data_IF_046528535871
#
_entry.id   IF_046528535871
#
_cell.length_a   1.000
_cell.length_b   1.000
_cell.length_c   1.000
_cell.angle_alpha   90.00
_cell.angle_beta   90.00
_cell.angle_gamma   90.00
#
_symmetry.space_group_name_H-M   'P 1'
#
loop_
_entity.id
_entity.type
_entity.pdbx_description
1 polymer ?
#
# COMPACT_ATOMS: atom_id res chain seq x y z
N UNK A 1 29.88 3.67 -1.47
CA UNK A 1 29.92 2.14 -1.55
C UNK A 1 28.35 1.23 -1.09
N UNK A 2 28.26 1.12 -2.42
CA UNK A 2 26.70 0.36 -2.09
C UNK A 2 26.62 -0.98 -3.04
N UNK A 3 27.64 -1.86 -2.88
CA UNK A 3 28.02 -3.34 -2.92
C UNK A 3 26.89 -4.18 -2.31
N UNK A 4 27.00 -4.31 -1.24
CA UNK A 4 26.24 -5.15 0.13
C UNK A 4 25.21 -5.50 -0.27
N UNK A 5 24.10 -4.27 -0.51
CA UNK A 5 22.20 -4.62 -0.83
C UNK A 5 22.16 -5.36 -1.90
N UNK A 6 23.10 -4.46 -2.67
CA UNK A 6 22.77 -5.26 -4.44
C UNK A 6 22.98 -6.56 -4.16
N UNK A 7 23.86 -7.61 -3.80
CA UNK A 7 23.84 -8.70 -3.49
C UNK A 7 23.20 -9.38 -2.40
N UNK A 8 22.24 -9.09 -2.02
CA UNK A 8 21.20 -9.21 -0.83
C UNK A 8 19.86 -9.52 -1.47
N UNK A 9 19.41 -8.39 -2.05
CA UNK A 9 18.71 -8.05 -3.23
C UNK A 9 18.29 -8.96 -4.12
N UNK A 10 19.38 -9.33 -5.03
CA UNK A 10 19.41 -10.50 -5.88
C UNK A 10 19.16 -12.09 -5.64
N UNK A 11 19.63 -12.38 -4.34
CA UNK A 11 19.49 -13.35 -3.32
C UNK A 11 18.34 -13.65 -3.21
N UNK A 12 17.61 -12.85 -2.47
CA UNK A 12 15.83 -12.82 -1.99
C UNK A 12 15.34 -12.98 -2.98
N UNK A 13 15.47 -12.43 -4.19
CA UNK A 13 14.66 -12.07 -4.99
C UNK A 13 14.71 -13.82 -5.95
N UNK A 14 15.88 -14.05 -6.05
CA UNK A 14 15.89 -15.67 -6.11
C UNK A 14 14.95 -16.76 -5.61
N UNK A 15 15.63 -16.48 -4.28
CA UNK A 15 14.87 -17.53 -3.72
C UNK A 15 13.29 -17.48 -3.60
N UNK A 16 12.33 -15.80 -3.75
CA UNK A 16 11.17 -15.97 -3.64
C UNK A 16 10.73 -16.01 -4.80
N UNK A 17 11.49 -16.65 -5.84
CA UNK A 17 11.19 -16.63 -7.48
C UNK A 17 11.12 -17.86 -7.58
N UNK A 18 11.89 -18.76 -6.92
CA UNK A 18 12.04 -20.06 -7.06
C UNK A 18 10.56 -20.70 -5.91
N UNK A 19 10.55 -19.93 -4.74
CA UNK A 19 9.59 -20.19 -4.06
C UNK A 19 8.16 -20.48 -4.91
N UNK A 20 7.81 -19.09 -5.37
CA UNK A 20 6.41 -18.66 -6.34
C UNK A 20 6.33 -20.05 -7.47
N UNK A 21 7.43 -20.19 -8.24
CA UNK A 21 7.26 -21.17 -9.20
C UNK A 21 6.68 -22.52 -8.39
N UNK A 22 7.12 -22.72 -7.26
CA UNK A 22 6.50 -24.22 -6.85
C UNK A 22 5.02 -24.11 -6.37
N UNK A 23 5.08 -23.21 -5.81
CA UNK A 23 3.69 -22.97 -5.12
C UNK A 23 2.46 -22.90 -6.16
N UNK A 24 2.69 -22.10 -7.82
CA UNK A 24 2.29 -21.85 -8.54
C UNK A 24 2.05 -23.22 -9.50
N UNK A 25 2.79 -24.22 -9.34
CA UNK A 25 2.60 -25.69 -10.00
C UNK A 25 1.96 -26.50 -9.15
N UNK A 26 1.55 -26.09 -7.85
CA UNK A 26 1.31 -27.00 -6.90
C UNK A 26 -0.67 -26.24 -7.42
N UNK A 27 -0.95 -25.01 -7.50
CA UNK A 27 -1.89 -24.45 -7.86
C UNK A 27 -2.43 -23.74 -6.84
N UNK A 28 -1.85 -23.87 -5.64
CA UNK A 28 -2.07 -23.07 -4.53
C UNK A 28 -2.48 -21.71 -5.31
N UNK A 29 -3.57 -20.86 -4.39
CA UNK A 29 -4.42 -19.34 -4.68
C UNK A 29 -4.43 -19.35 -2.86
N UNK A 30 -3.34 -19.21 -2.42
CA UNK A 30 -3.71 -19.36 -1.25
C UNK A 30 -2.72 -18.21 -0.24
N UNK A 31 -2.90 -17.19 0.95
CA UNK A 31 -2.34 -16.68 1.76
C UNK A 31 -0.68 -16.48 1.43
N UNK A 32 -0.38 -17.74 1.60
CA UNK A 32 1.33 -18.08 1.39
C UNK A 32 2.05 -17.73 0.12
N UNK A 33 0.50 -18.17 -1.25
CA UNK A 33 1.04 -17.60 -2.61
C UNK A 33 1.03 -16.45 -2.70
N UNK A 34 0.35 -15.52 -2.12
CA UNK A 34 -0.35 -13.79 -2.29
C UNK A 34 1.17 -12.94 -1.63
N UNK A 35 1.43 -13.77 -0.10
CA UNK A 35 3.01 -12.95 0.51
C UNK A 35 4.47 -12.90 -0.28
N UNK A 36 4.31 -14.07 -1.02
CA UNK A 36 5.18 -14.15 -1.54
C UNK A 36 5.60 -13.59 -3.26
N UNK A 37 4.06 -13.11 -3.78
CA UNK A 37 4.05 -12.48 -4.97
C UNK A 37 4.13 -10.96 -4.51
N UNK A 38 3.50 -10.46 -4.01
CA UNK A 38 3.76 -9.18 -3.05
C UNK A 38 5.24 -8.91 -2.47
N UNK A 39 5.69 -9.90 -1.97
CA UNK A 39 7.24 -10.05 -1.84
C UNK A 39 8.09 -9.31 -2.88
N UNK A 40 8.12 -10.06 -4.47
CA UNK A 40 8.73 -10.30 -5.13
C UNK A 40 8.32 -8.64 -5.99
N UNK A 41 6.93 -8.30 -5.62
CA UNK A 41 6.98 -7.02 -6.31
C UNK A 41 7.28 -5.90 -5.85
N UNK A 42 7.56 -5.82 -4.40
CA UNK A 42 8.30 -4.96 -3.68
C UNK A 42 9.60 -4.68 -3.69
N UNK A 43 10.35 -6.07 -4.27
CA UNK A 43 11.72 -6.12 -4.38
C UNK A 43 12.05 -5.30 -5.78
N UNK A 44 11.33 -5.92 -6.98
CA UNK A 44 11.50 -5.21 -8.10
C UNK A 44 11.30 -3.63 -7.92
N UNK A 45 10.01 -2.91 -7.07
CA UNK A 45 9.76 -1.65 -7.05
C UNK A 45 10.91 -0.93 -6.05
N UNK A 46 11.19 -1.14 -5.01
CA UNK A 46 11.81 -0.86 -4.54
C UNK A 46 13.23 -0.81 -4.55
N UNK A 47 13.79 -1.84 -4.37
CA UNK A 47 15.21 -2.26 -4.52
C UNK A 47 15.94 -2.52 -5.94
N UNK A 48 15.45 -2.96 -7.16
CA UNK A 48 15.42 -3.01 -8.06
C UNK A 48 14.96 -1.50 -9.48
N UNK A 49 13.99 -0.74 -8.92
CA UNK A 49 13.37 -0.01 -9.51
C UNK A 49 12.60 -0.13 -11.02
N UNK A 50 12.46 -1.40 -10.80
CA UNK A 50 11.83 -1.97 -12.00
C UNK A 50 9.80 -1.79 -11.68
N UNK A 51 9.74 -0.58 -12.37
CA UNK A 51 8.22 -0.57 -11.65
C UNK A 51 7.29 -1.35 -12.87
N UNK A 52 7.68 -1.87 -14.02
CA UNK A 52 6.92 -2.40 -14.92
C UNK A 52 7.04 -3.75 -14.62
N UNK A 53 7.83 -4.84 -14.21
CA UNK A 53 7.98 -5.74 -13.05
C UNK A 53 6.99 -5.95 -12.01
N UNK A 54 7.22 -5.41 -11.02
CA UNK A 54 6.76 -4.94 -9.89
C UNK A 54 4.98 -4.55 -10.57
N UNK A 55 4.75 -3.98 -11.28
CA UNK A 55 2.73 -3.90 -11.39
C UNK A 55 2.95 -5.20 -11.90
N UNK A 56 3.40 -5.66 -12.73
CA UNK A 56 2.95 -7.02 -13.29
C UNK A 56 2.99 -7.98 -11.59
N UNK A 57 3.59 -8.03 -10.59
CA UNK A 57 3.40 -9.06 -9.64
C UNK A 57 2.53 -8.46 -8.51
N UNK A 58 2.43 -7.64 -8.21
CA UNK A 58 1.11 -6.04 -7.33
C UNK A 58 -0.12 -6.89 -8.34
N UNK A 59 -0.09 -6.80 -9.67
CA UNK A 59 -1.61 -6.82 -10.18
C UNK A 59 -2.01 -8.82 -10.21
N UNK A 60 -1.03 -9.27 -9.97
CA UNK A 60 -1.38 -11.01 -9.72
C UNK A 60 -1.86 -11.09 -8.19
N UNK A 61 -0.52 -10.31 -7.28
CA UNK A 61 -1.19 -10.11 -6.05
C UNK A 61 -2.67 -9.96 -5.78
N UNK A 62 -2.81 -8.74 -6.42
CA UNK A 62 -4.80 -8.52 -6.48
C UNK A 62 -5.64 -10.37 -6.74
N UNK A 63 -5.43 -10.40 -8.00
CA UNK A 63 -5.94 -11.54 -8.44
C UNK A 63 -6.11 -12.73 -7.45
N UNK A 64 -4.85 -13.17 -6.79
CA UNK A 64 -4.85 -14.25 -5.60
C UNK A 64 -5.22 -13.92 -4.83
N UNK A 65 -5.36 -12.56 -4.01
CA UNK A 65 -6.58 -11.89 -3.00
C UNK A 65 -7.77 -12.05 -3.31
N UNK A 66 -8.50 -11.69 -4.52
CA UNK A 66 -9.43 -11.55 -4.55
C UNK A 66 -10.16 -13.47 -4.99
N UNK A 67 -9.31 -14.22 -5.07
CA UNK A 67 -9.75 -15.97 -5.19
C UNK A 67 -9.49 -16.55 -3.83
N UNK A 68 -9.10 -15.84 -2.50
CA UNK A 68 -9.00 -15.96 -1.28
C UNK A 68 -9.92 -16.14 -0.39
N UNK A 69 -10.46 -15.14 -0.67
CA UNK A 69 -12.04 -14.79 -0.05
C UNK A 69 -11.52 -14.17 1.11
N UNK A 70 -10.73 -13.19 1.37
CA UNK A 70 -10.10 -12.57 2.83
C UNK A 70 -10.92 -11.24 3.28
N UNK A 71 -11.77 -10.90 2.04
CA UNK A 71 -12.25 -9.86 1.74
C UNK A 71 -13.25 -9.06 3.33
N UNK A 72 -13.49 -10.08 4.32
CA UNK A 72 -13.77 -9.57 6.03
C UNK A 72 -12.59 -10.05 6.67
N UNK A 73 -11.44 -10.39 6.30
CA UNK A 73 -10.12 -10.23 7.14
C UNK A 73 -9.20 -9.15 7.13
N UNK A 74 -8.90 -8.82 8.57
CA UNK A 74 -7.78 -7.41 8.71
C UNK A 74 -6.76 -7.78 7.40
N UNK A 75 -6.20 -9.05 7.50
CA UNK A 75 -5.33 -9.24 6.76
C UNK A 75 -5.77 -8.92 5.66
N UNK A 76 -6.61 -9.25 4.84
CA UNK A 76 -7.20 -9.46 3.36
C UNK A 76 -7.13 -7.61 2.83
N UNK A 77 -7.93 -7.09 4.14
CA UNK A 77 -8.56 -5.24 3.79
C UNK A 77 -6.43 -4.43 4.07
N UNK A 78 -6.20 -5.16 4.90
CA UNK A 78 -4.37 -4.58 4.64
C UNK A 78 -3.63 -4.90 3.42
N UNK A 79 -3.99 -5.85 3.10
CA UNK A 79 -3.31 -6.42 2.28
C UNK A 79 -3.31 -5.95 0.58
N UNK A 80 -4.94 -6.12 -0.06
CA UNK A 80 -5.42 -4.91 -0.55
C UNK A 80 -5.31 -3.54 -0.90
N UNK A 81 -5.74 -3.31 0.15
CA UNK A 81 -5.16 -1.74 0.58
C UNK A 81 -3.65 -1.21 0.38
N UNK A 82 -2.87 -1.82 0.91
CA UNK A 82 -0.97 -2.15 0.42
C UNK A 82 -0.73 -2.41 -0.68
N UNK A 83 -1.85 -3.34 -1.64
CA UNK A 83 -1.20 -3.60 -2.75
C UNK A 83 -2.26 -2.85 -4.25
N UNK A 84 -3.07 -2.08 -3.66
CA UNK A 84 -3.67 -1.10 -4.61
C UNK A 84 -2.99 0.10 -4.32
N UNK A 85 -2.46 0.64 -3.17
CA UNK A 85 -1.89 1.91 -3.31
C UNK A 85 0.16 2.13 -3.58
N UNK A 86 0.19 0.50 -3.24
CA UNK A 86 1.94 -0.10 -4.20
C UNK A 86 1.89 0.54 -5.99
N UNK A 87 0.52 -0.24 -6.59
CA UNK A 87 0.06 -0.13 -7.83
C UNK A 87 0.00 1.54 -8.22
N UNK A 88 -0.96 1.91 -7.41
CA UNK A 88 -0.88 3.63 -7.49
C UNK A 88 0.48 4.11 -7.58
N UNK A 89 1.05 3.66 -7.14
CA UNK A 89 2.95 4.51 -6.89
C UNK A 89 3.55 4.00 -8.11
N UNK A 90 3.71 2.82 -8.24
CA UNK A 90 4.13 2.47 -9.54
C UNK A 90 3.79 3.22 -10.64
N UNK A 91 2.68 2.87 -11.19
CA UNK A 91 1.60 4.20 -12.16
C UNK A 91 2.01 5.13 -12.43
N UNK A 92 2.03 6.02 -11.03
CA UNK A 92 2.79 7.58 -11.06
C UNK A 92 3.90 7.64 -11.64
N UNK A 93 5.26 6.93 -11.04
CA UNK A 93 6.61 6.81 -11.83
C UNK A 93 6.97 6.01 -12.76
N UNK A 94 5.67 5.69 -13.38
CA UNK A 94 5.97 4.90 -14.71
C UNK A 94 5.56 6.19 -15.42
N UNK A 95 4.87 7.76 -15.42
CA UNK A 95 4.07 8.75 -15.72
C UNK A 95 3.10 8.07 -16.50
N UNK A 96 1.96 7.37 -15.63
CA UNK A 96 0.78 7.23 -15.77
C UNK A 96 -0.42 7.93 -15.11
N UNK A 97 -0.17 8.48 -14.72
CA UNK A 97 -1.07 9.87 -13.76
C UNK A 97 -2.50 8.97 -13.94
N UNK A 98 -3.08 9.28 -14.64
CA UNK A 98 -4.11 8.79 -14.92
C UNK A 98 -4.72 7.05 -14.63
N UNK A 99 -3.72 6.87 -14.63
CA UNK A 99 -4.25 5.02 -14.28
C UNK A 99 -3.26 5.11 -12.77
N UNK A 100 -2.63 5.65 -12.37
CA UNK A 100 -2.34 5.70 -10.85
C UNK A 100 -3.24 6.49 -10.38
N UNK A 101 -3.87 7.19 -10.20
CA UNK A 101 -5.57 8.06 -10.20
C UNK A 101 -6.25 6.52 -9.74
N UNK A 102 -6.79 6.06 -10.65
CA UNK A 102 -7.68 4.73 -10.38
C UNK A 102 -7.16 3.91 -9.14
N UNK A 103 -5.90 3.57 -9.15
CA UNK A 103 -5.49 3.17 -8.19
C UNK A 103 -5.84 3.91 -6.55
N UNK A 104 -4.99 4.87 -6.72
CA UNK A 104 -5.34 6.08 -5.61
C UNK A 104 -6.37 5.45 -4.98
N UNK A 105 -7.79 5.65 -5.70
CA UNK A 105 -8.93 5.67 -5.56
C UNK A 105 -9.93 4.26 -5.14
N UNK A 106 -9.42 3.29 -5.52
CA UNK A 106 -9.52 1.67 -5.11
C UNK A 106 -8.81 1.62 -3.96
N UNK A 107 -7.34 2.12 -3.68
CA UNK A 107 -7.32 1.54 -2.28
C UNK A 107 -7.53 2.46 -1.09
N UNK A 108 -8.03 3.95 -1.56
CA UNK A 108 -8.65 4.93 -0.61
C UNK A 108 -10.33 3.72 -0.20
N UNK A 109 -10.96 3.61 -1.66
CA UNK A 109 -12.33 3.31 -1.44
C UNK A 109 -12.14 1.63 -0.57
N UNK A 110 -10.88 0.90 -1.05
CA UNK A 110 -10.86 -0.36 -0.02
C UNK A 110 -10.43 -0.11 1.32
N UNK A 111 -9.73 0.91 1.98
CA UNK A 111 -10.15 1.76 3.32
C UNK A 111 -11.10 2.03 3.97
N UNK A 112 -11.91 2.37 3.23
CA UNK A 112 -13.34 3.18 3.94
C UNK A 112 -14.26 2.29 3.94
N UNK A 113 -14.29 1.10 2.62
CA UNK A 113 -14.98 -0.13 2.93
C UNK A 113 -15.09 -0.63 4.41
N UNK A 114 -13.43 -0.81 4.34
CA UNK A 114 -13.29 -1.74 6.22
C UNK A 114 -13.61 -1.21 7.21
N UNK A 115 -13.33 0.60 7.15
CA UNK A 115 -13.56 1.34 8.30
C UNK A 115 -15.12 1.56 8.39
N UNK A 116 -15.94 1.51 7.45
CA UNK A 116 -17.37 1.62 7.61
C UNK A 116 -17.88 0.03 8.24
N UNK A 117 -17.31 -1.35 7.70
CA UNK A 117 -17.70 -2.19 8.01
C UNK A 117 -16.92 -3.08 9.98
N UNK A 118 -16.15 -2.45 10.05
CA UNK A 118 -15.84 -2.27 11.35
C UNK A 118 -16.58 -1.34 12.20
N UNK A 119 -17.15 -0.24 11.87
CA UNK A 119 -17.86 0.60 12.69
C UNK A 119 -19.30 -0.13 12.61
N UNK A 120 -19.88 -1.06 11.60
CA UNK A 120 -21.64 -1.35 11.57
C UNK A 120 -21.07 -2.96 12.56
N UNK A 121 -19.52 -3.24 12.76
CA UNK A 121 -19.50 -4.55 13.84
C UNK A 121 -19.45 -4.13 15.22
N UNK A 122 -19.31 -3.15 15.57
CA UNK A 122 -19.18 -2.32 16.86
C UNK A 122 -21.11 -2.51 18.02
N UNK A 123 -21.73 -3.48 17.52
CA UNK A 123 -23.00 -3.57 18.00
C UNK A 123 -22.47 -4.97 19.72
N UNK A 124 -21.46 -5.24 18.91
CA UNK A 124 -21.03 -6.77 19.68
C UNK A 124 -19.80 -6.74 20.27
N UNK A 125 -18.91 -6.71 21.01
CA UNK A 125 -17.77 -7.24 21.82
C UNK A 125 -16.75 -7.86 20.50
N UNK A 126 -16.38 -7.69 19.99
CA UNK A 126 -15.65 -8.36 18.64
C UNK A 126 -14.15 -8.58 19.60
N UNK A 127 -13.71 -9.64 19.89
CA UNK A 127 -12.57 -10.37 20.51
C UNK A 127 -11.63 -10.28 19.21
N UNK A 128 -11.08 -8.74 19.21
CA UNK A 128 -10.32 -8.65 17.90
C UNK A 128 -8.84 -9.49 18.30
N UNK A 129 -8.23 -10.04 17.38
CA UNK A 129 -6.80 -10.78 18.10
C UNK A 129 -6.06 -9.50 18.16
N UNK A 130 -4.95 -9.21 19.17
CA UNK A 130 -3.73 -8.92 19.39
C UNK A 130 -3.25 -8.53 17.80
N UNK A 131 -2.54 -9.51 17.24
CA UNK A 131 -2.64 -9.02 15.65
C UNK A 131 -2.78 -8.51 14.24
N UNK A 132 -4.86 -8.12 14.60
CA UNK A 132 -5.63 -8.01 14.16
C UNK A 132 -5.52 -6.31 14.66
N UNK A 133 -5.22 -5.86 15.84
CA UNK A 133 -5.18 -4.99 16.22
C UNK A 133 -4.27 -3.84 15.77
N UNK A 134 -2.35 -4.45 15.71
CA UNK A 134 -1.29 -4.19 15.16
C UNK A 134 -1.70 -3.28 13.15
N UNK A 135 -2.42 -4.61 13.04
CA UNK A 135 -2.52 -4.24 11.57
C UNK A 135 -3.78 -3.94 11.48
N UNK A 136 -4.67 -3.48 12.05
CA UNK A 136 -5.62 -2.29 11.95
C UNK A 136 -4.77 -0.86 12.45
N UNK A 137 -3.97 -0.59 13.16
CA UNK A 137 -2.75 0.47 13.18
C UNK A 137 -2.36 1.04 12.31
N UNK A 138 -1.43 -0.61 11.68
CA UNK A 138 -0.55 -0.09 10.53
C UNK A 138 -1.39 0.46 9.39
N UNK A 139 -2.58 0.05 9.07
CA UNK A 139 -3.47 0.15 7.85
C UNK A 139 -3.79 1.61 7.93
N UNK A 140 -4.15 2.20 8.95
CA UNK A 140 -4.16 3.85 9.15
C UNK A 140 -2.67 4.70 8.38
N UNK A 141 -1.38 4.15 9.03
CA UNK A 141 -0.32 4.39 8.61
C UNK A 141 -0.45 4.56 7.15
N UNK A 142 -0.83 3.17 6.66
CA UNK A 142 -1.06 3.11 4.92
C UNK A 142 -1.52 3.63 4.56
N UNK A 143 -2.78 3.85 5.18
CA UNK A 143 -3.63 5.38 4.44
C UNK A 143 -3.26 6.46 4.15
N UNK A 144 -2.78 6.98 5.55
CA UNK A 144 -2.17 8.02 5.42
C UNK A 144 -1.04 8.25 4.22
N UNK A 145 -0.30 7.31 4.10
CA UNK A 145 0.84 7.44 2.65
C UNK A 145 0.35 7.35 1.13
N UNK A 146 -0.85 6.26 1.47
CA UNK A 146 -1.49 6.75 -0.06
C UNK A 146 -2.19 8.20 0.01
N UNK A 147 -2.65 8.59 0.66
CA UNK A 147 -3.25 10.02 0.80
C UNK A 147 -2.21 10.96 -0.14
N UNK A 148 -0.89 11.09 0.98
CA UNK A 148 0.17 11.76 0.47
C UNK A 148 1.12 11.94 -0.90
N UNK A 149 1.04 10.41 -1.76
CA UNK A 149 1.50 9.92 -2.41
C UNK A 149 -0.05 10.59 -3.96
N UNK A 150 -1.02 9.99 -3.12
CA UNK A 150 -2.31 10.75 -4.28
C UNK A 150 -2.12 12.65 -4.00
N UNK A 151 -1.91 13.25 -3.74
CA UNK A 151 -1.72 14.27 -3.43
C UNK A 151 -0.59 14.73 -4.62
N UNK A 152 0.39 14.08 -4.56
CA UNK A 152 1.85 14.30 -5.45
C UNK A 152 1.39 14.13 -6.94
N UNK A 153 0.38 12.99 -6.87
CA UNK A 153 -0.34 12.94 -8.51
C UNK A 153 -1.21 13.90 -8.89
N UNK A 154 -1.85 14.11 -7.68
CA UNK A 154 -2.65 15.36 -8.20
C UNK A 154 -1.96 16.62 -8.64
N UNK A 155 -1.13 17.35 -8.06
CA UNK A 155 -0.45 18.57 -8.19
C UNK A 155 0.65 18.22 -9.36
N UNK A 156 1.03 17.00 -9.88
CA UNK A 156 1.18 17.13 -11.08
C UNK A 156 0.27 17.06 -12.27
N UNK A 157 -0.74 16.92 -12.14
CA UNK A 157 -2.36 17.05 -13.14
C UNK A 157 -2.79 18.62 -12.80
N UNK A 158 -2.24 19.80 -12.24
CA UNK A 158 -2.40 21.27 -11.67
C UNK A 158 -3.93 20.98 -10.64
N UNK A 159 -4.22 19.81 -9.87
CA UNK A 159 -5.01 19.61 -9.00
C UNK A 159 -4.86 20.39 -7.65
N UNK A 160 -4.55 21.56 -7.57
CA UNK A 160 -3.77 21.89 -6.38
C UNK A 160 -5.06 22.05 -4.95
N UNK A 161 -6.29 22.06 -5.29
CA UNK A 161 -7.20 22.47 -4.12
C UNK A 161 -7.81 20.62 -3.73
N UNK A 162 -7.72 19.87 -4.45
CA UNK A 162 -7.62 18.37 -4.11
C UNK A 162 -6.50 17.77 -3.32
N UNK A 163 -5.62 18.27 -3.82
CA UNK A 163 -4.03 17.88 -3.27
C UNK A 163 -4.08 18.09 -2.02
N UNK A 164 -4.61 19.44 -1.63
CA UNK A 164 -4.85 20.51 -0.29
C UNK A 164 -5.84 19.05 0.32
N UNK A 165 -6.73 18.45 -0.10
CA UNK A 165 -8.07 17.99 0.54
C UNK A 165 -7.31 16.99 1.05
N UNK A 166 -6.68 15.97 0.32
CA UNK A 166 -6.09 14.73 0.90
C UNK A 166 -4.95 14.62 0.90
N UNK A 167 -4.35 15.61 1.22
CA UNK A 167 -2.71 16.18 2.63
C UNK A 167 -3.95 16.22 3.94
N UNK A 168 -4.49 17.00 3.93
CA UNK A 168 -5.20 17.16 5.43
C UNK A 168 -6.02 15.84 5.93
N UNK A 169 -6.53 15.15 5.06
CA UNK A 169 -7.08 13.77 5.48
C UNK A 169 -5.51 12.92 6.02
N UNK A 170 -4.86 13.20 5.40
CA UNK A 170 -3.50 12.42 5.48
C UNK A 170 -3.03 12.75 6.74
N UNK A 171 -2.87 14.04 7.14
CA UNK A 171 -2.29 14.51 8.49
C UNK A 171 -2.95 13.39 9.44
N UNK A 172 -4.74 13.38 9.45
CA UNK A 172 -5.20 12.86 10.73
C UNK A 172 -5.49 11.83 10.81
N UNK A 173 -5.31 10.76 9.45
CA UNK A 173 -4.83 9.37 9.56
C UNK A 173 -3.44 9.00 9.98
N UNK A 174 -2.46 9.84 9.85
CA UNK A 174 -0.86 9.53 10.37
C UNK A 174 -0.91 9.87 11.81
N UNK A 175 -1.50 10.98 12.46
CA UNK A 175 -1.64 11.09 14.11
C UNK A 175 -2.74 10.21 14.56
N UNK A 176 -2.97 9.37 14.01
CA UNK A 176 -4.09 8.61 14.49
C UNK A 176 -3.51 6.74 14.24
N UNK A 177 -2.90 6.75 14.24
CA UNK A 177 -1.62 5.55 13.74
C UNK A 177 -0.25 4.76 14.39
N UNK A 178 0.09 3.99 14.02
CA UNK A 178 1.25 3.55 14.72
C UNK A 178 2.07 3.93 14.16
N UNK A 179 2.17 5.14 12.93
CA UNK A 179 3.15 5.64 12.29
C UNK A 179 4.29 6.10 13.27
N UNK A 180 5.50 5.81 12.89
CA UNK A 180 6.96 6.22 14.46
C UNK A 180 7.06 7.49 14.37
N UNK A 181 6.73 8.44 15.47
CA UNK A 181 7.14 9.78 15.68
C UNK A 181 8.09 10.35 14.13
N UNK A 182 9.17 9.74 14.49
CA UNK A 182 10.16 10.29 13.23
C UNK A 182 9.30 10.92 12.15
N UNK A 183 9.15 9.42 11.81
CA UNK A 183 7.99 9.62 10.02
C UNK A 183 6.88 10.55 10.00
N UNK A 184 6.43 10.12 11.27
CA UNK A 184 5.21 11.80 11.26
C UNK A 184 5.75 13.21 11.40
N UNK A 185 6.50 13.44 11.96
CA UNK A 185 7.32 14.67 11.99
C UNK A 185 7.57 14.87 10.44
N UNK A 186 8.32 14.05 10.11
CA UNK A 186 8.62 14.13 8.74
C UNK A 186 7.89 14.52 7.43
N UNK A 187 6.68 13.97 7.58
CA UNK A 187 5.16 14.06 6.99
C UNK A 187 4.78 15.28 7.01
N UNK A 188 4.67 15.42 8.39
CA UNK A 188 4.03 16.79 8.76
C UNK A 188 4.95 18.07 8.19
N UNK A 189 6.40 18.00 8.31
CA UNK A 189 7.14 19.16 7.55
C UNK A 189 6.81 18.76 6.22
N UNK A 190 6.75 17.84 5.50
CA UNK A 190 6.47 17.49 3.71
C UNK A 190 5.00 18.30 3.75
N UNK A 191 4.05 18.17 4.57
CA UNK A 191 2.77 18.78 3.76
C UNK A 191 2.93 19.93 4.37
N UNK A 192 3.55 20.42 5.53
CA UNK A 192 3.72 21.90 5.67
C UNK A 192 4.29 22.72 4.71
N UNK A 193 5.47 22.00 3.88
CA UNK A 193 6.19 22.84 3.00
C UNK A 193 5.35 22.92 1.82
N UNK A 194 4.73 21.84 1.26
CA UNK A 194 4.37 21.83 0.46
C UNK A 194 2.35 23.22 0.63
N UNK A 195 2.12 23.16 1.68
CA UNK A 195 0.95 23.88 1.69
C UNK A 195 1.14 25.84 1.32
N UNK A 196 2.63 25.92 1.90
CA UNK A 196 3.56 27.32 2.01
C UNK A 196 3.75 27.60 0.62
N UNK A 197 3.76 26.60 -0.36
CA UNK A 197 3.62 26.85 -1.89
C UNK A 197 2.49 26.91 -2.80
N UNK A 198 1.44 26.75 -2.08
CA UNK A 198 -0.01 26.95 -2.86
C UNK A 198 -0.86 27.90 -2.25
N UNK A 199 -0.08 29.07 -1.34
CA UNK A 199 -0.74 29.85 -0.94
C UNK A 199 0.21 31.18 -1.70
#
# INVERSE_FOLDING_TARGET
MKPMEHCTSERELQQSLELYDILKQRNQQDTETCEVAFGIARIYDEQLQDGATATTYYEETLEILKSVSTEATAWGAYMRVTTLGALAVCYENLGQPEEAEKYFDDAIGAYEEHCNQASASDAGEVDVSDADFSLLADLNATAAMIHYHYAANLLAQDRWDEAKNVTEIALVLAENSSMPSEDLEELQRCIHELWLEME
#
